data_IF_207438321197
#
_entry.id   IF_207438321197
#
_cell.length_a   1.000
_cell.length_b   1.000
_cell.length_c   1.000
_cell.angle_alpha   90.00
_cell.angle_beta   90.00
_cell.angle_gamma   90.00
#
_symmetry.space_group_name_H-M   'P 1'
#
loop_
_entity.id
_entity.type
_entity.pdbx_description
1 polymer ?
#
# COMPACT_ATOMS: atom_id res chain seq x y z
N UNK A 1 4.33 3.36 -8.77
CA UNK A 1 4.76 3.06 -7.00
C UNK A 1 5.14 2.21 -6.53
N UNK A 2 6.82 2.72 -5.78
CA UNK A 2 7.86 2.01 -5.29
C UNK A 2 7.20 1.39 -3.90
N UNK A 3 6.99 0.31 -4.04
CA UNK A 3 6.61 -0.66 -2.98
C UNK A 3 8.17 -1.25 -2.04
N UNK A 4 7.87 -1.27 -0.95
CA UNK A 4 8.44 -2.24 0.37
C UNK A 4 8.61 -3.25 0.05
N UNK A 5 9.16 -4.73 0.57
CA UNK A 5 8.40 -5.86 0.63
C UNK A 5 7.67 -6.24 1.49
N UNK A 6 7.52 -5.39 2.42
CA UNK A 6 6.07 -5.59 3.50
C UNK A 6 4.86 -4.93 2.81
N UNK A 7 4.91 -3.84 1.87
CA UNK A 7 3.97 -3.56 1.33
C UNK A 7 3.70 -4.76 -0.15
N UNK A 8 4.51 -5.44 -0.30
CA UNK A 8 4.26 -6.59 -1.38
C UNK A 8 3.60 -7.79 -0.70
N UNK A 9 4.36 -8.07 0.08
CA UNK A 9 3.52 -9.05 1.06
C UNK A 9 1.79 -8.77 1.34
N UNK A 10 1.65 -7.57 1.61
CA UNK A 10 0.36 -7.29 1.71
C UNK A 10 -0.42 -7.63 0.86
N UNK A 11 0.44 -7.26 -0.29
CA UNK A 11 -0.50 -7.55 -2.03
C UNK A 11 -0.64 -9.17 -2.35
N UNK A 12 0.33 -9.57 -1.86
CA UNK A 12 0.34 -11.27 -2.23
C UNK A 12 -0.67 -11.93 -1.48
N UNK A 13 -1.71 -11.45 -0.48
CA UNK A 13 -2.39 -11.68 0.74
C UNK A 13 -1.90 -12.30 2.04
N UNK A 14 -0.19 -11.69 2.16
CA UNK A 14 0.79 -12.94 2.84
C UNK A 14 -0.17 -12.04 4.24
N UNK A 15 -0.92 -11.03 4.69
CA UNK A 15 -2.14 -10.39 5.59
C UNK A 15 -3.53 -10.60 5.33
N UNK A 16 -3.86 -11.24 5.06
CA UNK A 16 -5.30 -11.55 4.71
C UNK A 16 -5.63 -10.90 3.64
N UNK A 17 -6.80 -10.98 3.38
CA UNK A 17 -7.87 -10.18 1.70
C UNK A 17 -7.66 -8.62 1.79
N UNK A 18 -8.48 -8.26 3.59
CA UNK A 18 -8.78 -7.32 3.86
C UNK A 18 -7.85 -6.18 3.56
N UNK A 19 -6.29 -6.60 4.09
CA UNK A 19 -5.72 -5.85 4.31
C UNK A 19 -5.17 -5.69 2.87
N UNK A 20 -4.81 -6.95 1.91
CA UNK A 20 -4.74 -6.90 0.51
C UNK A 20 -5.62 -5.75 -0.51
N UNK A 21 -7.40 -5.71 -0.32
CA UNK A 21 -7.62 -5.05 -0.57
C UNK A 21 -7.40 -3.51 -0.28
N UNK A 22 -7.00 -3.02 0.83
CA UNK A 22 -7.52 -2.10 1.10
C UNK A 22 -5.90 -1.13 0.54
N UNK A 23 -4.86 -2.13 0.54
CA UNK A 23 -3.18 -1.75 -0.26
C UNK A 23 -3.34 -1.72 -1.46
N UNK A 24 -4.69 -2.41 -2.22
CA UNK A 24 -4.11 -2.72 -3.52
C UNK A 24 -5.10 -1.33 -3.98
N UNK A 25 -6.34 -0.74 -3.37
CA UNK A 25 -7.25 0.92 -3.90
C UNK A 25 -6.22 1.90 -3.42
N UNK A 26 -5.10 1.41 -2.64
CA UNK A 26 -3.52 2.90 -2.36
C UNK A 26 -3.29 3.21 -3.36
N UNK A 27 -3.25 1.51 -3.83
CA UNK A 27 -1.86 1.97 -5.00
C UNK A 27 -2.09 2.03 -6.14
N UNK A 28 -3.35 1.79 -6.77
CA UNK A 28 -3.87 2.28 -7.88
C UNK A 28 -4.26 3.56 -8.10
N UNK A 29 -4.80 4.45 -6.68
CA UNK A 29 -4.24 5.95 -6.62
C UNK A 29 -3.37 6.52 -6.53
N UNK A 30 -2.43 5.56 -6.28
CA UNK A 30 -1.41 6.27 -6.31
C UNK A 30 -0.47 6.49 -7.86
N UNK A 31 -1.05 5.20 -8.06
CA UNK A 31 -0.69 4.97 -9.96
C UNK A 31 -1.19 6.58 -10.42
N UNK A 32 -2.65 6.11 -10.42
CA UNK A 32 -3.33 7.45 -11.07
C UNK A 32 -3.01 8.81 -10.75
N UNK A 33 -2.86 9.22 -9.53
CA UNK A 33 -2.42 10.48 -9.51
C UNK A 33 -0.48 10.31 -9.45
N UNK A 34 0.04 9.62 -9.92
CA UNK A 34 1.84 9.92 -9.98
C UNK A 34 2.42 9.57 -8.81
N UNK A 35 1.80 9.45 -7.58
CA UNK A 35 2.68 9.12 -6.38
C UNK A 35 3.91 8.09 -6.76
N UNK A 36 4.85 8.59 -6.22
CA UNK A 36 6.26 7.33 -6.26
C UNK A 36 6.21 6.83 -5.42
N UNK A 37 5.80 7.07 -3.86
CA UNK A 37 5.78 5.86 -2.36
C UNK A 37 4.94 6.25 -1.71
N UNK A 38 4.51 5.29 -0.67
CA UNK A 38 3.52 5.41 0.50
C UNK A 38 4.03 6.18 1.72
N UNK A 39 3.79 7.18 2.40
CA UNK A 39 4.18 7.46 3.41
C UNK A 39 3.97 6.96 4.60
N UNK A 40 4.85 6.19 5.46
CA UNK A 40 4.87 5.39 6.55
C UNK A 40 4.58 6.73 7.69
N UNK A 41 3.56 6.09 8.48
CA UNK A 41 2.70 7.02 9.75
C UNK A 41 2.82 6.42 11.22
N UNK A 42 3.72 7.42 11.81
CA UNK A 42 4.40 7.13 13.23
C UNK A 42 3.56 7.64 14.04
N UNK A 43 3.10 8.71 13.71
CA UNK A 43 1.57 9.24 15.07
C UNK A 43 0.42 9.43 13.77
N UNK A 44 -0.83 9.79 14.90
CA UNK A 44 -1.99 10.61 14.61
C UNK A 44 -2.36 10.97 16.35
N UNK A 45 -2.77 12.18 15.84
CA UNK A 45 -4.20 12.81 17.44
C UNK A 45 -5.50 12.75 16.40
#
# INVERSE_FOLDING_TARGET
>A
MHLTDGEKAILNGERGEAARLALSILVDLGELYGADTLLPVSQVH
#
